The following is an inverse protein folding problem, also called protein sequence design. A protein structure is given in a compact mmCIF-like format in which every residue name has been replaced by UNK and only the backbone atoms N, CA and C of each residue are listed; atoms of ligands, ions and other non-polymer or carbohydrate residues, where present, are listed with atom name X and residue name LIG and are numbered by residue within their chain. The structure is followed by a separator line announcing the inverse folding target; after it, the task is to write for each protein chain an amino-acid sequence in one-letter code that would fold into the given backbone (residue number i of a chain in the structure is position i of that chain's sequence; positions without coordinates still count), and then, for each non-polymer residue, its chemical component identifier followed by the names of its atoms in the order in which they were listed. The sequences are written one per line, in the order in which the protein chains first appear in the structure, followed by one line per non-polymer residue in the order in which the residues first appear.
data_IF_627409012410
#
_entry.id   IF_627409012410
#
_cell.length_a   1.000
_cell.length_b   1.000
_cell.length_c   1.000
_cell.angle_alpha   90.00
_cell.angle_beta   90.00
_cell.angle_gamma   90.00
#
_symmetry.space_group_name_H-M   'P 1'
#
loop_
_entity.id
_entity.type
_entity.pdbx_description
1 polymer ?
#
# COMPACT_ATOMS: atom_id res chain seq x y z
N UNK A 1 -24.64 -7.08 -5.67
CA UNK A 1 -23.47 -6.96 -5.27
C UNK A 1 -22.28 -6.98 -6.33
N UNK A 2 -22.14 -5.85 -6.53
CA UNK A 2 -20.69 -5.94 -7.46
C UNK A 2 -19.78 -6.00 -6.93
N UNK A 3 -18.73 -6.78 -7.03
CA UNK A 3 -17.51 -7.20 -6.61
C UNK A 3 -16.37 -6.18 -7.52
N UNK A 4 -15.36 -5.44 -6.97
CA UNK A 4 -14.40 -5.02 -7.40
C UNK A 4 -13.77 -5.32 -7.20
N UNK A 5 -12.16 -5.58 -8.22
CA UNK A 5 -10.95 -6.27 -8.07
C UNK A 5 -10.05 -5.22 -8.27
N UNK A 6 -8.46 -5.20 -7.48
CA UNK A 6 -7.84 -4.28 -7.76
C UNK A 6 -6.26 -5.46 -8.08
N UNK A 7 -5.47 -5.20 -8.97
CA UNK A 7 -4.29 -5.86 -8.98
C UNK A 7 -3.05 -4.77 -8.58
N UNK A 8 -2.14 -5.00 -7.71
CA UNK A 8 -0.98 -3.88 -7.50
C UNK A 8 0.33 -4.53 -7.78
N UNK A 9 1.00 -4.62 -8.76
CA UNK A 9 2.35 -5.06 -8.96
C UNK A 9 3.06 -5.36 -7.75
N UNK A 10 4.08 -5.68 -7.49
CA UNK A 10 5.30 -6.04 -6.55
C UNK A 10 6.58 -5.40 -7.25
N UNK A 11 7.36 -5.09 -6.55
CA UNK A 11 8.44 -4.28 -7.20
C UNK A 11 10.03 -4.66 -7.26
N UNK A 12 11.02 -4.73 -7.79
CA UNK A 12 12.21 -5.12 -7.60
C UNK A 12 13.07 -3.81 -7.71
N UNK A 13 13.83 -3.63 -6.30
CA UNK A 13 14.96 -2.79 -6.86
C UNK A 13 16.12 -2.69 -7.35
N UNK A 14 16.76 -1.84 -7.95
CA UNK A 14 18.11 -2.24 -9.02
C UNK A 14 19.01 -0.90 -8.45
N UNK A 15 18.58 0.14 -7.94
CA UNK A 15 19.86 0.88 -7.29
C UNK A 15 19.22 1.95 -6.77
N UNK A 16 19.35 2.29 -5.76
CA UNK A 16 19.49 3.67 -4.90
C UNK A 16 18.34 3.86 -3.60
N UNK A 17 17.98 1.93 -3.10
CA UNK A 17 17.24 1.66 -2.41
C UNK A 17 17.65 2.38 -1.09
N UNK A 18 16.63 2.68 0.12
CA UNK A 18 16.97 3.45 1.34
C UNK A 18 17.37 4.98 0.63
N UNK A 19 17.69 5.27 -0.27
CA UNK A 19 18.63 6.86 -0.51
C UNK A 19 17.32 7.35 -0.26
N UNK A 20 16.19 7.17 -0.50
CA UNK A 20 14.77 8.40 -0.51
C UNK A 20 14.07 8.69 0.71
N UNK A 21 14.91 7.74 1.95
CA UNK A 21 14.42 8.59 2.74
C UNK A 21 14.88 9.85 3.23
N UNK A 22 13.93 10.48 3.77
CA UNK A 22 14.11 11.49 4.87
C UNK A 22 14.81 11.62 5.99
N UNK A 23 15.73 12.33 7.12
CA UNK A 23 16.47 13.55 5.72
C UNK A 23 17.68 12.72 5.23
N UNK A 24 17.90 11.75 4.42
CA UNK A 24 19.03 11.50 3.71
C UNK A 24 19.19 11.89 2.37
N UNK A 25 18.05 11.64 1.69
CA UNK A 25 18.20 12.12 0.44
C UNK A 25 18.09 14.24 0.11
N UNK A 26 17.92 14.73 1.51
CA UNK A 26 17.98 15.81 1.61
C UNK A 26 19.81 16.44 1.83
N UNK A 27 19.82 15.38 2.72
CA UNK A 27 21.72 15.73 3.54
C UNK A 27 22.19 15.49 2.10
N UNK A 28 22.16 14.46 1.03
CA UNK A 28 22.88 14.00 -0.10
C UNK A 28 22.69 15.17 -1.10
N UNK A 29 21.75 16.08 -1.15
CA UNK A 29 21.59 17.27 -2.58
C UNK A 29 20.55 16.51 -3.46
N UNK A 30 20.25 15.55 -2.89
CA UNK A 30 19.54 14.32 -4.01
C UNK A 30 20.18 13.37 -4.14
N UNK A 31 18.86 12.08 -4.75
CA UNK A 31 19.17 10.95 -5.00
C UNK A 31 18.15 10.80 -6.11
N UNK A 32 18.51 9.41 -7.13
CA UNK A 32 17.71 8.64 -7.85
C UNK A 32 17.44 7.00 -7.40
N UNK A 33 16.46 6.91 -7.54
CA UNK A 33 16.20 5.21 -7.35
C UNK A 33 15.68 4.54 -8.35
N UNK A 34 16.05 3.44 -8.78
CA UNK A 34 15.62 2.67 -10.14
C UNK A 34 14.93 1.61 -9.68
N UNK A 35 13.72 1.17 -10.44
CA UNK A 35 12.82 0.31 -9.58
C UNK A 35 12.09 -0.49 -11.13
N UNK A 36 12.02 -1.33 -10.48
CA UNK A 36 10.67 -1.99 -11.95
C UNK A 36 9.35 -2.66 -11.06
N UNK A 37 7.90 -2.51 -11.57
CA UNK A 37 6.45 -3.18 -11.07
C UNK A 37 6.97 -4.94 -12.19
N UNK A 38 7.16 -5.86 -11.24
CA UNK A 38 7.22 -6.78 -11.75
C UNK A 38 5.51 -7.83 -11.63
N UNK A 39 6.16 -9.15 -12.62
CA UNK A 39 4.22 -9.88 -13.04
C UNK A 39 3.73 -10.25 -11.55
N UNK A 40 3.95 -9.94 -10.47
CA UNK A 40 3.32 -10.86 -9.42
C UNK A 40 2.81 -9.67 -8.80
N UNK A 41 1.29 -10.02 -8.39
CA UNK A 41 0.23 -9.35 -8.04
C UNK A 41 -0.75 -9.50 -7.00
N UNK A 42 -0.26 -8.18 -6.00
CA UNK A 42 -1.42 -8.65 -4.95
C UNK A 42 -2.89 -8.39 -5.09
N UNK A 43 -3.39 -8.82 -4.59
CA UNK A 43 -4.98 -8.59 -5.06
C UNK A 43 -5.77 -8.11 -3.92
N UNK A 44 -6.63 -7.19 -4.59
CA UNK A 44 -7.29 -7.31 -3.14
C UNK A 44 -9.06 -7.22 -3.94
N UNK A 45 -9.69 -7.36 -3.56
CA UNK A 45 -11.21 -7.56 -3.87
C UNK A 45 -12.10 -6.91 -2.84
N UNK A 46 -12.51 -5.83 -3.12
CA UNK A 46 -13.76 -4.98 -2.35
C UNK A 46 -15.15 -5.50 -2.80
N UNK A 47 -16.07 -5.22 -1.42
CA UNK A 47 -17.18 -5.75 -1.97
C UNK A 47 -18.25 -5.08 -0.77
N UNK A 48 -18.81 -3.61 -1.48
CA UNK A 48 -20.17 -3.16 -0.30
C UNK A 48 -20.42 -3.96 0.49
N UNK A 49 -21.07 -3.87 1.76
CA UNK A 49 -21.58 -4.96 2.25
C UNK A 49 -22.38 -3.91 3.26
N UNK A 50 -23.74 -4.34 3.56
CA UNK A 50 -24.49 -3.81 4.22
C UNK A 50 -24.85 -3.45 5.63
N UNK A 51 -23.76 -4.55 6.53
CA UNK A 51 -23.51 -4.32 7.61
C UNK A 51 -22.18 -4.71 8.16
N UNK A 52 -21.35 -3.63 9.05
CA UNK A 52 -20.00 -3.73 9.25
C UNK A 52 -18.87 -4.28 8.18
N UNK A 53 -17.76 -4.66 8.58
CA UNK A 53 -16.60 -4.64 8.36
C UNK A 53 -16.40 -6.40 8.10
N UNK A 54 -15.76 -7.26 6.70
CA UNK A 54 -15.46 -8.55 7.16
C UNK A 54 -13.90 -8.14 6.17
N UNK A 55 -13.20 -9.00 6.73
CA UNK A 55 -11.33 -8.66 6.37
C UNK A 55 -11.38 -10.21 6.10
N UNK A 56 -10.60 -10.83 4.92
CA UNK A 56 -10.04 -11.72 4.80
C UNK A 56 -8.96 -12.02 4.14
N UNK A 57 -7.83 -12.09 4.93
CA UNK A 57 -6.19 -12.29 4.54
C UNK A 57 -6.28 -14.03 4.01
N UNK A 58 -5.45 -14.43 2.83
CA UNK A 58 -6.04 -15.75 2.17
C UNK A 58 -4.58 -16.10 2.98
N UNK A 59 -3.16 -15.35 2.66
CA UNK A 59 -1.83 -15.57 2.67
C UNK A 59 -1.52 -16.02 4.84
N UNK A 60 -2.36 -15.40 5.17
CA UNK A 60 -2.45 -15.35 6.52
C UNK A 60 -3.27 -16.42 7.46
N UNK A 61 -4.29 -16.86 6.70
CA UNK A 61 -5.59 -17.64 7.00
C UNK A 61 -5.91 -16.75 7.96
N UNK A 62 -6.15 -15.38 8.09
CA UNK A 62 -7.13 -14.54 8.60
C UNK A 62 -8.33 -14.29 8.16
N UNK A 63 -9.78 -14.23 9.63
CA UNK A 63 -10.75 -13.92 8.86
C UNK A 63 -11.29 -12.26 10.18
N UNK A 64 -11.63 -11.28 9.65
CA UNK A 64 -12.02 -10.46 10.29
C UNK A 64 -12.86 -10.32 10.31
N UNK A 65 -14.02 -10.20 11.28
CA UNK A 65 -15.29 -9.63 11.58
C UNK A 65 -15.47 -8.31 12.54
N UNK A 66 -16.31 -7.22 11.64
CA UNK A 66 -16.25 -6.13 13.49
C UNK A 66 -17.56 -5.51 13.14
N UNK A 67 -18.46 -4.83 13.58
CA UNK A 67 -19.56 -3.91 13.36
C UNK A 67 -19.42 -2.34 12.81
N UNK A 68 -17.99 -2.34 13.47
CA UNK A 68 -17.70 -0.64 13.45
C UNK A 68 -16.31 -1.03 13.54
N UNK A 69 -15.03 -0.09 12.83
CA UNK A 69 -13.87 0.06 12.86
C UNK A 69 -13.62 0.44 14.51
N UNK A 70 -12.73 -1.17 15.08
CA UNK A 70 -11.85 -1.20 16.30
C UNK A 70 -11.18 0.23 16.83
N UNK A 71 -11.21 1.11 17.88
CA UNK A 71 -10.51 1.90 17.85
C UNK A 71 -9.19 1.47 18.18
N UNK A 72 -8.68 0.66 18.19
CA UNK A 72 -7.19 -0.03 18.09
C UNK A 72 -7.02 -0.85 17.04
N UNK A 73 -6.20 -1.27 16.18
CA UNK A 73 -6.10 -2.17 15.07
C UNK A 73 -5.98 -3.69 15.66
N UNK A 74 -6.28 -4.41 14.94
CA UNK A 74 -6.42 -5.76 15.17
C UNK A 74 -5.18 -6.44 15.30
N UNK A 75 -4.80 -6.90 15.97
CA UNK A 75 -3.10 -8.14 15.99
C UNK A 75 -3.49 -8.50 13.90
N UNK A 76 -2.37 -7.88 13.49
CA UNK A 76 -1.41 -8.51 12.14
C UNK A 76 -2.33 -7.82 11.18
N UNK A 77 -3.53 -6.97 11.46
CA UNK A 77 -4.28 -6.12 10.40
C UNK A 77 -3.80 -4.53 10.43
N UNK A 78 -2.86 -4.36 10.94
CA UNK A 78 -3.11 -2.81 11.89
C UNK A 78 -2.74 -2.09 11.01
N UNK A 79 -1.91 -2.17 9.47
CA UNK A 79 -1.43 -1.74 8.34
C UNK A 79 -3.06 -1.11 7.56
N UNK A 80 -3.55 -2.98 7.02
CA UNK A 80 -4.63 -2.70 6.39
C UNK A 80 -5.69 -1.82 7.45
N UNK A 81 -5.77 -2.05 8.27
CA UNK A 81 -6.50 -1.17 9.45
C UNK A 81 -6.47 0.66 9.31
N UNK A 82 -5.44 0.94 9.50
CA UNK A 82 -4.83 2.16 9.53
C UNK A 82 -5.64 2.82 7.43
N UNK A 83 -5.27 2.33 7.01
CA UNK A 83 -5.46 2.69 5.39
C UNK A 83 -6.98 2.97 4.89
N UNK A 84 -7.41 1.75 5.71
CA UNK A 84 -9.60 2.05 5.45
C UNK A 84 -9.96 2.74 6.66
N UNK A 85 -9.51 3.19 7.59
CA UNK A 85 -9.94 3.78 8.38
C UNK A 85 -9.31 5.29 7.82
N UNK A 86 -8.52 5.50 7.64
CA UNK A 86 -7.49 7.19 7.07
C UNK A 86 -8.53 7.15 5.72
N UNK A 87 -9.30 5.90 5.28
CA UNK A 87 -9.38 6.06 3.74
C UNK A 87 -11.44 6.91 3.74
N UNK A 88 -11.90 6.28 5.10
CA UNK A 88 -13.08 6.69 5.63
C UNK A 88 -14.51 5.59 4.67
N UNK A 89 -13.05 4.16 4.52
CA UNK A 89 -14.27 3.25 3.95
C UNK A 89 -15.86 2.89 4.60
N UNK A 90 -16.64 2.87 3.82
CA UNK A 90 -17.96 2.42 4.28
C UNK A 90 -18.20 0.87 4.47
N UNK A 91 -18.68 0.47 5.24
CA UNK A 91 -18.82 -0.83 5.68
C UNK A 91 -18.80 -2.11 4.14
N UNK A 92 -17.90 -2.94 4.29
CA UNK A 92 -17.54 -3.78 3.11
C UNK A 92 -16.79 -5.00 3.62
N UNK A 93 -16.62 -6.16 2.81
CA UNK A 93 -16.20 -7.27 2.85
C UNK A 93 -14.87 -7.01 1.73
N UNK A 94 -13.36 -7.41 2.57
CA UNK A 94 -12.32 -7.16 1.97
C UNK A 94 -11.50 -8.50 1.72
N UNK A 95 -11.30 -8.84 0.63
CA UNK A 95 -10.27 -10.30 0.31
C UNK A 95 -8.98 -9.70 -0.11
N UNK A 96 -8.18 -10.12 0.66
CA UNK A 96 -6.44 -9.54 0.42
C UNK A 96 -5.94 -11.19 0.02
N UNK A 97 -4.61 -10.84 -1.20
CA UNK A 97 -4.02 -11.91 -1.36
C UNK A 97 -2.78 -11.61 -2.06
N UNK A 98 -1.41 -12.13 -1.51
CA UNK A 98 -0.06 -11.59 -1.99
C UNK A 98 0.48 -13.23 -2.52
N UNK A 99 1.00 -13.24 -3.72
CA UNK A 99 1.22 -14.24 -4.14
C UNK A 99 2.91 -14.31 -3.43
N UNK A 100 3.66 -13.74 -2.68
CA UNK A 100 4.85 -13.26 -2.34
C UNK A 100 4.31 -13.35 -0.30
N UNK A 101 5.45 -14.07 0.22
CA UNK A 101 5.49 -14.11 1.87
C UNK A 101 5.65 -12.51 2.12
N UNK A 102 5.57 -12.23 3.61
CA UNK A 102 5.30 -10.93 4.29
C UNK A 102 7.40 -11.26 4.32
N UNK A 103 7.40 -9.63 4.38
CA UNK A 103 9.34 -9.77 4.90
C UNK A 103 10.16 -9.84 3.36
N UNK A 104 9.27 -10.32 2.06
CA UNK A 104 9.93 -10.62 0.75
C UNK A 104 11.24 -9.58 0.77
N UNK A 105 10.94 -8.33 0.78
CA UNK A 105 11.60 -7.35 0.38
C UNK A 105 10.89 -6.67 -1.24
N UNK A 106 10.15 -7.16 -1.36
CA UNK A 106 9.19 -6.92 -2.60
C UNK A 106 8.05 -5.84 -2.53
N UNK A 107 8.10 -5.18 -1.51
CA UNK A 107 7.27 -4.06 -1.35
C UNK A 107 5.90 -4.46 -1.32
N UNK A 108 5.79 -5.70 -0.55
CA UNK A 108 4.17 -5.77 -0.28
C UNK A 108 3.32 -4.97 0.32
N UNK A 109 4.18 -4.28 1.58
CA UNK A 109 3.15 -3.47 2.39
C UNK A 109 2.70 -2.08 1.56
N UNK A 110 3.35 -1.55 0.90
CA UNK A 110 2.94 -0.52 -0.16
C UNK A 110 2.03 -0.89 -1.42
N UNK A 111 1.98 -1.83 -1.70
CA UNK A 111 1.06 -2.58 -2.54
C UNK A 111 -0.34 -2.86 -1.82
N UNK A 112 -0.70 -3.37 -0.52
CA UNK A 112 -1.80 -3.41 -0.20
C UNK A 112 -2.33 -1.59 -0.08
N UNK A 113 -1.27 -0.67 0.47
CA UNK A 113 -1.49 0.40 1.11
C UNK A 113 -2.26 1.32 -0.34
N UNK A 114 -1.39 1.03 -1.16
CA UNK A 114 -1.81 1.73 -3.01
C UNK A 114 -3.09 1.02 -3.51
N UNK A 115 -2.78 -0.57 -3.08
CA UNK A 115 -4.55 -0.99 -3.97
C UNK A 115 -5.74 -0.83 -2.43
N UNK A 116 -5.66 -1.48 -1.34
CA UNK A 116 -6.84 -0.62 -0.63
C UNK A 116 -7.78 0.93 -0.72
N UNK A 117 -6.07 1.87 -0.92
CA UNK A 117 -6.39 3.51 -0.88
C UNK A 117 -6.94 3.64 -2.27
N UNK A 118 -6.55 2.98 -3.81
CA UNK A 118 -7.59 2.61 -4.68
C UNK A 118 -8.63 2.13 -4.60
N UNK A 119 -9.25 1.33 -4.24
CA UNK A 119 -10.15 0.22 -4.04
C UNK A 119 -11.48 1.62 -3.13
N UNK A 120 -10.87 2.00 -2.31
CA UNK A 120 -11.70 2.74 -1.02
C UNK A 120 -12.37 3.94 -2.03
N UNK A 121 -11.43 4.86 -2.97
CA UNK A 121 -11.04 5.68 -3.53
C UNK A 121 -12.21 5.74 -5.07
N UNK A 122 -11.87 4.71 -4.99
CA UNK A 122 -12.41 4.18 -6.64
C UNK A 122 -10.94 4.64 -8.00
N UNK A 123 -10.08 4.33 -7.16
CA UNK A 123 -9.28 4.98 -8.78
C UNK A 123 -7.98 3.79 -8.97
N UNK A 124 -7.96 4.09 -9.90
CA UNK A 124 -7.41 3.03 -11.30
C UNK A 124 -6.07 3.20 -11.22
N UNK A 125 -5.11 2.14 -11.16
CA UNK A 125 -3.42 2.57 -11.61
C UNK A 125 -3.39 3.80 -12.73
N UNK A 126 -2.12 4.56 -11.63
CA UNK A 126 -1.77 5.47 -12.94
C UNK A 126 -1.56 7.08 -11.86
N UNK A 127 -1.62 8.26 -12.52
CA UNK A 127 -1.28 9.27 -11.87
C UNK A 127 -1.85 9.99 -10.63
N UNK A 128 -3.74 9.45 -10.96
CA UNK A 128 -4.46 9.88 -9.65
C UNK A 128 -4.03 9.15 -8.13
N UNK A 129 -3.77 8.01 -8.40
CA UNK A 129 -3.51 7.11 -7.30
C UNK A 129 -1.96 7.67 -6.74
N UNK A 130 -0.90 7.83 -8.10
CA UNK A 130 0.45 8.06 -7.39
C UNK A 130 -0.04 9.56 -6.86
N UNK A 131 -0.58 10.15 -7.03
CA UNK A 131 -0.58 11.35 -6.21
C UNK A 131 -1.13 11.50 -4.77
N UNK A 132 -1.07 9.82 -4.49
CA UNK A 132 -1.67 10.04 -2.77
C UNK A 132 -0.53 9.14 -2.27
N UNK A 133 0.30 8.96 -3.21
CA UNK A 133 1.54 8.18 -2.24
C UNK A 133 2.11 8.87 -0.91
N UNK A 134 2.03 10.29 -1.49
CA UNK A 134 2.24 11.19 0.33
C UNK A 134 1.74 10.42 1.58
N UNK A 135 0.18 10.25 0.98
CA UNK A 135 -0.79 10.11 2.89
C UNK A 135 -0.40 8.73 2.85
N UNK A 136 0.02 7.45 2.10
CA UNK A 136 0.46 6.19 2.70
C UNK A 136 1.82 6.07 3.01
N UNK A 137 2.71 7.19 2.81
CA UNK A 137 3.91 7.03 3.57
C UNK A 137 3.99 7.60 4.70
N UNK A 138 2.94 8.67 5.24
CA UNK A 138 3.25 9.28 5.90
C UNK A 138 2.23 8.53 6.97
N UNK A 139 1.14 7.81 6.30
CA UNK A 139 0.41 6.75 7.49
C UNK A 139 1.55 5.79 7.81
N UNK A 140 2.30 4.81 6.95
CA UNK A 140 2.97 3.84 7.33
C UNK A 140 4.20 4.04 8.25
N UNK A 141 4.75 5.30 8.09
CA UNK A 141 5.63 6.27 9.16
C UNK A 141 5.09 6.53 10.38
N UNK A 142 3.82 6.66 10.49
CA UNK A 142 3.34 7.02 12.24
C UNK A 142 2.37 5.40 12.59
N UNK A 143 2.64 4.22 11.59
CA UNK A 143 2.48 2.89 11.89
C UNK A 143 3.57 2.17 12.41
N UNK A 144 4.80 2.93 12.20
CA UNK A 144 5.96 1.99 12.38
C UNK A 144 6.67 2.48 13.17
N UNK A 145 6.69 4.34 13.37
CA UNK A 145 7.10 5.53 14.38
C UNK A 145 8.90 4.98 13.54
N UNK A 146 9.00 5.55 12.54
CA UNK A 146 10.32 5.42 11.68
C UNK A 146 10.00 5.89 10.26
N UNK A 147 10.67 6.70 9.86
CA UNK A 147 10.61 7.51 8.85
C UNK A 147 10.68 6.08 7.38
N UNK A 148 9.59 6.57 6.68
CA UNK A 148 9.97 5.26 5.19
C UNK A 148 9.92 5.87 4.22
N UNK A 149 10.15 5.21 2.50
CA UNK A 149 10.58 6.02 1.96
C UNK A 149 9.54 5.77 0.91
N UNK A 150 9.68 6.53 -0.24
CA UNK A 150 8.75 6.59 -1.29
C UNK A 150 8.58 5.58 -2.45
N UNK A 151 9.47 4.96 -2.60
CA UNK A 151 10.46 4.17 -3.96
C UNK A 151 9.48 2.86 -4.03
N UNK A 152 8.42 2.27 -3.07
CA UNK A 152 7.64 1.17 -3.07
C UNK A 152 6.58 1.63 -3.35
N UNK A 153 6.04 2.17 -3.36
CA UNK A 153 4.46 3.04 -3.79
C UNK A 153 4.60 3.16 -4.86
N UNK A 154 5.39 4.23 -5.85
CA UNK A 154 5.13 4.81 -7.18
C UNK A 154 5.28 3.28 -8.07
N UNK A 155 6.07 2.64 -8.08
CA UNK A 155 5.80 1.50 -8.78
C UNK A 155 4.55 0.41 -8.42
N UNK A 156 3.88 0.24 -7.64
CA UNK A 156 2.37 -0.04 -7.14
C UNK A 156 1.46 0.55 -7.39
N UNK A 157 1.66 2.21 -7.48
CA UNK A 157 0.85 3.16 -8.27
C UNK A 157 1.01 3.31 -10.08
N UNK A 158 1.95 3.29 -10.62
CA UNK A 158 1.90 3.61 -12.15
C UNK A 158 2.33 2.54 -12.77
N UNK A 159 3.49 1.21 -11.90
CA UNK A 159 3.68 0.41 -12.97
C UNK A 159 5.25 0.33 -13.85
N UNK A 160 5.50 -0.85 -14.64
CA UNK A 160 6.41 0.18 -15.03
C UNK A 160 7.87 0.00 -14.89
N UNK A 161 8.83 0.72 -15.13
CA UNK A 161 10.33 0.77 -15.14
C UNK A 161 10.37 1.86 -14.44
N UNK A 162 11.14 2.29 -13.46
CA UNK A 162 11.19 3.64 -13.00
C UNK A 162 12.12 4.23 -12.85
N UNK A 163 13.00 5.90 -13.04
CA UNK A 163 13.54 6.07 -12.27
C UNK A 163 13.02 7.49 -11.52
N UNK A 164 12.91 7.49 -10.01
CA UNK A 164 12.39 8.35 -8.95
C UNK A 164 13.60 9.21 -9.12
N UNK A 165 13.60 10.53 -8.96
CA UNK A 165 14.23 11.80 -9.13
C UNK A 165 13.99 12.59 -7.22
N UNK A 166 15.03 12.26 -6.39
CA UNK A 166 14.55 13.09 -4.90
C UNK A 166 15.42 14.25 -4.85
N UNK A 167 14.74 15.89 -4.75
CA UNK A 167 15.53 16.81 -5.08
C UNK A 167 15.69 17.38 -3.34
N UNK A 168 16.70 17.57 -3.35
CA UNK A 168 17.42 17.97 -1.74
C UNK A 168 17.05 19.60 -1.32
N UNK A 169 16.17 20.28 -0.43
CA UNK A 169 15.99 21.62 -0.69
C UNK A 169 17.32 22.69 -1.05
#
# INVERSE_FOLDING_TARGET
MTRESWRVPVRVDFAGGTLDLWPVYAMMGGCVTVNAAVDLWVEIGLSRSGAGHRITSRDLGLELKVEAWPPEPPPGLSWVWRVLDASGVPPADLTLHSPVPQGSGLGVSSCLGVGLLGAAMGLEAGEGLASKVPILRDLESRELQTPTGWQDYYPAALGGALALHWEGP
#
